data_IF_780763462972
#
_entry.id   IF_780763462972
#
_cell.length_a   1.000
_cell.length_b   1.000
_cell.length_c   1.000
_cell.angle_alpha   90.00
_cell.angle_beta   90.00
_cell.angle_gamma   90.00
#
_symmetry.space_group_name_H-M   'P 1'
#
loop_
_entity.id
_entity.type
_entity.pdbx_description
1 polymer ?
#
# COMPACT_ATOMS: atom_id res chain seq x y z
N UNK A 1 -9.93 -14.98 20.81
CA UNK A 1 -8.67 -14.16 21.33
C UNK A 1 -8.49 -13.54 19.97
N UNK A 2 -8.03 -12.31 19.53
CA UNK A 2 -7.43 -12.29 18.38
C UNK A 2 -6.20 -12.25 18.73
N UNK A 3 -4.49 -13.13 18.57
CA UNK A 3 -3.28 -12.78 18.52
C UNK A 3 -3.27 -11.97 18.27
N UNK A 4 -2.60 -11.12 18.75
CA UNK A 4 -1.05 -9.52 18.23
C UNK A 4 -0.49 -10.07 17.54
N UNK A 5 -0.47 -10.69 16.28
CA UNK A 5 0.04 -10.40 15.26
C UNK A 5 0.94 -8.93 14.94
N UNK A 6 1.82 -8.99 15.82
CA UNK A 6 2.90 -8.50 15.91
C UNK A 6 4.15 -8.73 15.27
N UNK A 7 4.24 -9.82 14.31
CA UNK A 7 5.72 -10.22 14.10
C UNK A 7 6.43 -9.07 12.95
N UNK A 8 5.40 -8.87 12.11
CA UNK A 8 6.13 -7.16 11.47
C UNK A 8 6.40 -6.41 11.62
N UNK A 9 6.15 -6.12 13.16
CA UNK A 9 6.00 -4.54 13.47
C UNK A 9 7.35 -3.91 13.08
N UNK A 10 8.70 -4.51 13.43
CA UNK A 10 10.14 -4.51 13.32
C UNK A 10 10.24 -3.79 12.40
N UNK A 11 9.37 -3.55 11.39
CA UNK A 11 10.16 -3.25 10.03
C UNK A 11 9.72 -1.78 10.48
N UNK A 12 8.85 -1.65 10.60
CA UNK A 12 8.39 -0.32 10.91
C UNK A 12 10.02 0.89 11.85
N UNK A 13 10.95 0.11 12.44
CA UNK A 13 11.77 0.66 13.18
C UNK A 13 12.95 0.82 12.22
N UNK A 14 12.66 0.23 10.64
CA UNK A 14 13.62 0.36 9.92
C UNK A 14 13.17 1.66 8.56
N UNK A 15 11.69 2.09 8.96
CA UNK A 15 11.30 2.82 7.92
C UNK A 15 11.49 4.43 8.26
N UNK A 16 11.87 5.38 7.55
CA UNK A 16 12.37 6.89 7.35
C UNK A 16 11.21 7.18 8.71
N UNK A 17 11.60 8.43 9.18
CA UNK A 17 10.86 9.14 10.31
C UNK A 17 9.54 9.54 9.82
N UNK A 18 9.71 10.37 8.72
CA UNK A 18 9.03 11.22 7.77
C UNK A 18 7.76 10.44 7.37
N UNK A 19 7.64 8.99 8.02
CA UNK A 19 6.56 8.10 7.11
C UNK A 19 5.00 8.01 7.97
N UNK A 20 4.43 7.99 7.18
CA UNK A 20 3.16 8.08 7.66
C UNK A 20 2.50 6.63 7.17
N UNK A 21 1.49 5.96 8.36
CA UNK A 21 0.78 5.09 7.76
C UNK A 21 -0.56 5.14 8.35
N UNK A 22 -1.40 4.27 7.39
CA UNK A 22 -3.25 4.47 7.10
C UNK A 22 -3.47 3.13 7.22
N UNK A 23 -4.28 2.63 7.90
CA UNK A 23 -4.92 1.10 7.37
C UNK A 23 -5.31 0.79 6.38
N UNK A 24 -4.85 -0.18 5.44
CA UNK A 24 -5.42 -0.19 4.34
C UNK A 24 -5.33 -1.97 3.83
N UNK A 25 -5.74 -2.24 2.92
CA UNK A 25 -6.23 -3.76 2.86
C UNK A 25 -5.76 -4.95 3.31
N UNK A 26 -6.23 -4.79 4.67
CA UNK A 26 -6.32 -6.03 5.70
C UNK A 26 -5.03 -5.81 6.85
N UNK A 27 -3.82 -4.29 6.31
CA UNK A 27 -2.99 -4.50 7.12
C UNK A 27 -2.44 -2.97 6.87
N UNK A 28 -1.23 -2.49 6.94
CA UNK A 28 -0.81 -1.30 7.30
C UNK A 28 -0.11 -0.91 6.39
N UNK A 29 -0.59 0.39 5.47
CA UNK A 29 -0.02 0.92 4.02
C UNK A 29 0.91 2.15 4.85
N UNK A 30 1.94 2.03 4.28
CA UNK A 30 3.19 3.27 4.96
C UNK A 30 3.34 4.17 3.10
N UNK A 31 3.09 5.67 3.82
CA UNK A 31 3.34 6.39 2.79
C UNK A 31 4.99 7.65 2.92
N UNK A 32 5.66 7.80 2.28
CA UNK A 32 6.86 8.38 2.25
C UNK A 32 6.59 9.80 1.44
N UNK A 33 6.41 11.04 1.51
CA UNK A 33 5.77 12.09 0.68
C UNK A 33 4.62 11.60 -0.21
N UNK A 34 4.64 11.86 -1.12
CA UNK A 34 3.48 11.84 -2.07
C UNK A 34 2.95 10.50 -2.29
N UNK A 35 4.12 9.14 -2.19
CA UNK A 35 3.90 7.75 -2.51
C UNK A 35 3.44 6.57 -1.65
N UNK A 36 3.06 5.88 -1.75
CA UNK A 36 2.83 4.59 -1.05
C UNK A 36 3.71 3.41 -1.09
N UNK A 37 4.50 3.59 -0.19
CA UNK A 37 6.46 2.90 -0.42
C UNK A 37 6.18 1.22 -0.20
N UNK A 38 5.05 1.00 0.99
CA UNK A 38 5.22 -0.34 1.60
C UNK A 38 3.39 -0.37 1.96
N UNK A 39 3.03 -1.80 2.22
CA UNK A 39 1.71 -2.55 3.22
C UNK A 39 2.37 -3.54 3.55
N UNK A 40 2.24 -3.57 4.93
CA UNK A 40 2.63 -4.82 6.24
C UNK A 40 1.02 -5.32 6.20
N UNK A 41 1.02 -6.81 5.83
CA UNK A 41 -0.08 -7.31 6.40
C UNK A 41 0.27 -8.60 6.93
N UNK A 42 -0.41 -9.04 7.98
CA UNK A 42 -0.29 -9.68 8.75
C UNK A 42 -1.31 -10.74 9.12
N UNK A 43 -1.97 -11.72 8.12
CA UNK A 43 -3.21 -12.60 8.17
C UNK A 43 -2.33 -14.01 7.69
N UNK A 44 -1.87 -14.91 9.06
CA UNK A 44 -1.73 -16.26 8.81
C UNK A 44 -2.67 -17.14 8.76
N UNK A 45 -4.06 -16.87 8.33
CA UNK A 45 -5.08 -17.58 7.82
C UNK A 45 -5.38 -17.16 6.43
N UNK A 46 -4.50 -16.22 5.82
CA UNK A 46 -5.17 -15.50 4.30
C UNK A 46 -5.14 -16.87 3.44
N UNK A 47 -5.58 -16.74 2.46
CA UNK A 47 -5.99 -17.72 1.24
C UNK A 47 -4.72 -18.03 0.51
N UNK A 48 -4.22 -19.05 -0.10
CA UNK A 48 -3.44 -19.23 -0.94
C UNK A 48 -3.83 -19.71 -2.28
N UNK A 49 -4.93 -18.79 -2.44
CA UNK A 49 -5.58 -19.13 -3.89
C UNK A 49 -6.04 -17.71 -4.21
N UNK A 50 -6.04 -17.50 -5.78
CA UNK A 50 -6.56 -16.32 -6.20
C UNK A 50 -7.16 -17.00 -7.81
N UNK A 51 -8.08 -16.64 -8.13
CA UNK A 51 -8.86 -16.75 -9.08
C UNK A 51 -8.32 -18.33 -9.83
N UNK A 52 -8.74 -19.55 -8.83
CA UNK A 52 -8.28 -21.08 -9.48
C UNK A 52 -6.88 -21.06 -9.25
N UNK A 53 -5.75 -20.56 -8.96
CA UNK A 53 -4.40 -20.77 -8.89
C UNK A 53 -3.94 -20.71 -7.50
N UNK A 54 -3.43 -21.91 -7.15
CA UNK A 54 -2.84 -21.91 -5.58
C UNK A 54 -1.54 -21.42 -5.85
N UNK A 55 -1.35 -20.61 -4.73
CA UNK A 55 0.54 -20.52 -4.19
C UNK A 55 1.05 -21.27 -3.34
N UNK A 56 2.23 -21.42 -2.92
CA UNK A 56 3.06 -21.94 -2.19
C UNK A 56 3.40 -21.40 -0.86
N UNK A 57 2.62 -20.09 -0.76
CA UNK A 57 2.79 -19.26 0.09
C UNK A 57 1.14 -18.41 1.16
N UNK A 58 1.09 -17.27 2.00
CA UNK A 58 -0.44 -17.08 2.25
C UNK A 58 -0.24 -15.86 1.54
N UNK A 59 -1.24 -15.42 0.75
CA UNK A 59 -1.12 -13.86 -0.53
C UNK A 59 -1.12 -12.77 0.99
N UNK A 60 -1.98 -12.91 1.66
CA UNK A 60 -1.69 -11.46 2.90
C UNK A 60 -1.10 -11.75 3.80
N UNK A 61 -0.54 -12.66 4.52
CA UNK A 61 1.17 -12.27 5.34
C UNK A 61 2.58 -12.25 4.73
N UNK A 62 3.02 -11.01 4.90
CA UNK A 62 4.05 -10.74 4.72
C UNK A 62 4.45 -8.72 3.94
N UNK A 63 4.87 -8.72 3.17
CA UNK A 63 5.51 -7.28 2.71
C UNK A 63 5.48 -7.06 1.28
N UNK A 64 4.36 -6.39 1.44
CA UNK A 64 4.12 -5.73 0.04
C UNK A 64 4.72 -4.84 -0.45
N UNK A 65 5.12 -4.43 -1.84
CA UNK A 65 5.58 -3.38 -2.06
C UNK A 65 5.01 -2.82 -3.27
N UNK A 66 4.54 -1.67 -3.45
CA UNK A 66 3.22 -1.03 -4.10
C UNK A 66 5.03 -0.41 -5.30
N UNK A 67 4.65 -0.85 -7.11
CA UNK A 67 5.93 -0.60 -7.94
C UNK A 67 4.71 -0.70 -8.94
N UNK A 68 4.82 0.08 -10.04
CA UNK A 68 4.59 0.64 -11.32
C UNK A 68 5.19 -0.68 -11.93
N UNK A 69 4.32 -1.50 -12.73
CA UNK A 69 4.68 -2.80 -13.83
C UNK A 69 5.84 -2.30 -14.28
N UNK A 70 5.70 -1.16 -15.19
CA UNK A 70 6.57 -1.02 -15.94
C UNK A 70 8.45 -0.79 -15.12
N UNK A 71 8.15 -0.78 -14.34
CA UNK A 71 9.50 -0.51 -13.09
C UNK A 71 9.93 -1.75 -12.77
N UNK A 72 9.03 -2.87 -12.31
CA UNK A 72 9.74 -4.22 -11.82
C UNK A 72 11.01 -4.20 -12.39
N UNK A 73 10.95 -5.02 -13.50
CA UNK A 73 11.85 -5.13 -14.45
C UNK A 73 13.48 -4.78 -13.89
N UNK A 74 13.27 -3.57 -13.40
CA UNK A 74 14.74 -3.53 -13.12
C UNK A 74 15.26 -3.42 -11.59
N UNK A 75 13.83 -3.83 -10.65
CA UNK A 75 13.77 -4.05 -9.70
C UNK A 75 14.23 -5.79 -9.24
N UNK A 76 13.55 -6.84 -10.55
CA UNK A 76 13.94 -7.83 -10.72
C UNK A 76 15.56 -8.46 -11.07
N UNK A 77 16.03 -7.57 -11.71
CA UNK A 77 17.86 -7.41 -12.07
C UNK A 77 18.50 -7.68 -10.81
N UNK A 78 17.85 -6.68 -9.70
CA UNK A 78 18.86 -6.27 -8.42
C UNK A 78 18.30 -7.68 -7.51
N UNK A 79 16.56 -7.81 -7.20
CA UNK A 79 16.02 -8.38 -6.14
C UNK A 79 15.27 -9.87 -6.96
N UNK A 80 15.98 -10.45 -6.77
CA UNK A 80 15.27 -12.12 -7.17
C UNK A 80 14.11 -12.48 -6.76
N UNK A 81 14.41 -12.49 -5.35
CA UNK A 81 13.51 -13.09 -4.61
C UNK A 81 12.03 -12.23 -4.85
N UNK A 82 12.03 -11.33 -4.66
CA UNK A 82 10.85 -10.17 -5.12
C UNK A 82 9.87 -11.19 -6.23
N UNK A 83 8.60 -11.52 -5.31
CA UNK A 83 7.38 -12.09 -6.32
C UNK A 83 6.37 -10.83 -7.03
N UNK A 84 5.99 -11.60 -7.85
CA UNK A 84 4.72 -10.32 -8.16
C UNK A 84 3.63 -10.88 -7.16
N UNK A 85 3.03 -9.87 -6.72
CA UNK A 85 1.29 -10.18 -5.45
C UNK A 85 0.74 -10.73 -6.99
N UNK A 86 -0.25 -11.55 -6.52
CA UNK A 86 -1.67 -12.22 -7.31
C UNK A 86 -2.92 -11.76 -7.46
N UNK A 87 -3.02 -10.34 -6.30
CA UNK A 87 -3.91 -9.64 -6.96
C UNK A 87 -3.65 -8.61 -7.69
N UNK A 88 -2.32 -7.73 -7.70
CA UNK A 88 -2.13 -6.83 -8.35
C UNK A 88 -0.87 -7.08 -9.64
N UNK A 89 -1.17 -6.53 -10.36
CA UNK A 89 0.34 -6.61 -11.15
C UNK A 89 1.09 -5.08 -11.06
N UNK A 90 1.00 -4.22 -10.56
CA UNK A 90 1.61 -3.49 -9.40
C UNK A 90 2.06 -3.28 -8.52
N UNK A 91 2.17 -4.78 -7.33
CA UNK A 91 2.91 -5.16 -6.71
C UNK A 91 3.32 -5.92 -6.72
N UNK A 92 4.69 -5.84 -5.88
CA UNK A 92 5.72 -7.22 -5.49
C UNK A 92 5.52 -7.31 -4.04
N UNK A 93 6.00 -8.97 -3.94
CA UNK A 93 5.63 -9.34 -2.45
C UNK A 93 6.98 -10.19 -1.73
N UNK A 94 7.18 -10.15 -0.54
CA UNK A 94 8.08 -10.74 0.05
C UNK A 94 7.01 -11.31 0.86
N UNK A 95 6.83 -12.79 1.05
CA UNK A 95 5.98 -13.67 1.83
C UNK A 95 6.59 -13.80 3.09
N UNK A 96 5.94 -13.58 4.30
CA UNK A 96 6.52 -13.50 5.99
C UNK A 96 7.32 -15.66 5.63
N UNK A 97 6.59 -15.84 5.57
CA UNK A 97 7.30 -17.64 5.56
C UNK A 97 8.44 -18.08 4.33
N UNK A 98 8.54 -16.77 4.02
CA UNK A 98 10.36 -16.81 3.11
C UNK A 98 11.32 -17.12 4.07
N UNK A 99 12.54 -18.28 3.60
CA UNK A 99 13.29 -18.47 4.47
C UNK A 99 14.12 -17.41 5.02
N UNK A 100 14.61 -16.42 3.84
CA UNK A 100 15.22 -15.35 4.51
C UNK A 100 14.64 -13.79 4.55
N UNK A 101 13.83 -14.00 4.68
CA UNK A 101 12.57 -12.71 4.86
C UNK A 101 12.99 -11.28 5.81
N UNK A 102 13.96 -11.86 6.65
CA UNK A 102 14.26 -10.74 7.79
C UNK A 102 16.09 -9.94 6.65
N UNK A 103 16.15 -11.25 5.94
CA UNK A 103 17.29 -9.93 5.22
C UNK A 103 17.28 -9.38 4.03
N UNK A 104 15.98 -10.36 3.01
CA UNK A 104 15.58 -9.58 1.92
C UNK A 104 14.67 -8.17 2.22
N UNK A 105 13.37 -8.07 4.19
CA UNK A 105 13.32 -6.89 4.14
C UNK A 105 14.56 -5.46 4.32
N UNK A 106 15.51 -6.70 4.96
CA UNK A 106 16.57 -5.35 5.28
C UNK A 106 16.70 -4.67 4.06
N UNK A 107 17.35 -5.40 2.93
CA UNK A 107 17.53 -5.18 1.71
C UNK A 107 16.76 -3.91 1.17
N UNK A 108 15.37 -3.89 1.20
CA UNK A 108 14.30 -3.51 0.50
C UNK A 108 14.24 -2.24 1.51
N UNK A 109 14.45 -2.34 3.01
CA UNK A 109 14.14 -1.26 3.71
C UNK A 109 15.02 -0.30 3.55
N UNK A 110 16.75 -0.54 3.26
CA UNK A 110 17.73 0.36 2.50
C UNK A 110 17.73 1.09 1.69
N UNK A 111 16.70 0.38 0.29
CA UNK A 111 16.43 1.14 -0.44
C UNK A 111 15.07 2.41 -0.32
N UNK A 112 14.38 2.17 -0.07
CA UNK A 112 13.21 3.09 0.31
C UNK A 112 14.76 4.37 1.26
N UNK A 113 14.91 4.06 1.84
CA UNK A 113 15.90 4.61 3.21
C UNK A 113 16.80 5.61 2.01
N UNK A 114 17.18 5.32 0.76
CA UNK A 114 17.72 5.53 0.34
C UNK A 114 16.91 6.90 -0.75
N UNK A 115 15.70 7.03 -0.74
CA UNK A 115 14.65 6.99 -2.03
C UNK A 115 14.89 6.56 -2.91
N UNK A 116 14.61 5.73 -3.55
CA UNK A 116 14.71 5.04 -4.81
C UNK A 116 13.49 5.30 -5.63
N UNK A 117 13.80 6.06 -6.59
CA UNK A 117 12.53 6.65 -7.30
C UNK A 117 11.69 5.35 -8.30
N UNK A 118 12.16 4.23 -8.00
CA UNK A 118 11.31 2.84 -8.52
C UNK A 118 10.91 2.41 -7.27
N UNK A 119 10.43 2.78 -6.11
CA UNK A 119 10.03 2.28 -4.67
C UNK A 119 8.69 3.29 -5.02
N UNK A 120 7.32 2.70 -4.71
CA UNK A 120 6.05 3.31 -4.66
C UNK A 120 5.42 3.81 -5.45
N UNK A 121 3.89 3.68 -5.29
CA UNK A 121 3.15 4.08 -6.37
C UNK A 121 2.66 5.41 -5.59
N UNK A 122 2.84 6.36 -6.64
CA UNK A 122 2.07 7.80 -6.56
C UNK A 122 0.54 7.72 -6.25
N UNK A 123 0.25 8.35 -5.16
CA UNK A 123 -1.49 8.48 -4.80
C UNK A 123 -1.89 9.01 -6.11
N UNK A 124 -2.55 8.71 -6.83
CA UNK A 124 -3.99 8.86 -7.98
C UNK A 124 -4.19 10.44 -6.44
N UNK A 125 -3.92 11.49 -7.13
CA UNK A 125 -4.79 12.38 -6.65
C UNK A 125 -6.31 12.33 -6.80
N UNK A 126 -6.97 12.51 -5.71
CA UNK A 126 -8.31 12.24 -5.75
C UNK A 126 -8.73 13.62 -6.52
N UNK A 127 -9.45 13.71 -7.80
CA UNK A 127 -9.64 14.60 -8.47
C UNK A 127 -9.99 15.63 -7.29
N UNK A 128 -9.12 17.02 -7.30
CA UNK A 128 -10.02 18.11 -6.35
C UNK A 128 -11.38 17.94 -6.92
N UNK A 129 -12.46 18.23 -6.04
CA UNK A 129 -14.43 18.06 -6.23
C UNK A 129 -13.75 19.02 -7.42
N UNK A 130 -14.38 19.08 -8.85
CA UNK A 130 -14.50 20.73 -9.38
C UNK A 130 -15.59 21.07 -8.24
N UNK A 131 -15.30 22.70 -7.99
CA UNK A 131 -16.06 23.53 -7.24
C UNK A 131 -17.15 23.57 -8.78
N UNK A 132 -18.12 22.97 -8.78
CA UNK A 132 -19.40 23.49 -9.55
C UNK A 132 -19.56 24.99 -9.70
N UNK A 133 -18.93 25.92 -10.44
CA UNK A 133 -19.84 26.98 -10.96
C UNK A 133 -21.21 26.94 -10.48
N UNK A 134 -21.68 27.67 -9.72
CA UNK A 134 -23.67 28.10 -9.68
C UNK A 134 -23.48 28.16 -10.54
N UNK A 135 -24.44 27.61 -12.14
CA UNK A 135 -25.38 28.17 -12.49
C UNK A 135 -26.78 27.64 -12.58
N UNK A 136 -27.63 28.10 -12.29
CA UNK A 136 -28.99 27.85 -11.50
C UNK A 136 -29.91 26.74 -12.79
N UNK A 137 -30.25 25.45 -12.56
CA UNK A 137 -31.83 24.68 -13.25
C UNK A 137 -32.15 23.90 -12.63
N UNK A 138 -33.63 23.77 -12.22
CA UNK A 138 -34.28 22.71 -11.30
C UNK A 138 -34.43 21.48 -11.77
N UNK A 139 -35.00 20.62 -10.75
CA UNK A 139 -35.79 19.54 -10.87
C UNK A 139 -35.00 17.92 -11.30
N UNK A 140 -35.00 17.36 -10.62
CA UNK A 140 -35.26 16.06 -9.95
C UNK A 140 -34.71 15.16 -8.49
N UNK A 141 -35.75 14.55 -8.00
CA UNK A 141 -34.74 14.05 -6.92
C UNK A 141 -34.93 12.60 -7.19
N UNK A 142 -33.69 11.72 -6.99
CA UNK A 142 -34.18 10.12 -7.11
C UNK A 142 -32.92 9.63 -5.72
N UNK A 143 -33.24 8.57 -5.07
CA UNK A 143 -32.52 8.54 -3.87
C UNK A 143 -31.08 7.93 -3.92
N UNK A 144 -30.34 8.04 -3.26
CA UNK A 144 -28.92 7.76 -3.30
C UNK A 144 -29.04 6.27 -2.80
N UNK A 145 -27.71 5.34 -3.55
CA UNK A 145 -27.26 4.04 -2.64
C UNK A 145 -26.18 4.60 -1.76
N UNK A 146 -26.48 4.52 -0.36
CA UNK A 146 -25.60 4.54 0.96
C UNK A 146 -24.06 3.52 0.78
N UNK A 147 -23.41 4.05 1.11
CA UNK A 147 -21.74 2.66 1.52
C UNK A 147 -21.24 3.83 0.47
N UNK A 148 -19.80 3.36 0.85
CA UNK A 148 -18.83 3.61 1.11
C UNK A 148 -18.05 5.40 1.70
N UNK A 149 -18.04 5.27 3.01
CA UNK A 149 -17.55 6.65 3.39
C UNK A 149 -16.16 6.88 4.63
N UNK A 150 -15.85 5.52 4.63
CA UNK A 150 -14.46 5.32 5.31
C UNK A 150 -13.15 5.90 5.07
N UNK A 151 -13.05 4.56 3.77
CA UNK A 151 -12.07 5.52 3.18
C UNK A 151 -11.23 6.70 2.89
N UNK A 152 -12.40 7.35 1.87
CA UNK A 152 -12.36 8.62 1.31
C UNK A 152 -11.98 9.93 2.73
N UNK A 153 -12.56 10.15 4.02
CA UNK A 153 -12.06 10.44 5.00
C UNK A 153 -10.71 10.67 5.66
N UNK A 154 -10.34 9.23 5.53
CA UNK A 154 -8.77 9.08 6.11
C UNK A 154 -7.68 9.31 5.09
N UNK A 155 -7.94 9.55 3.35
CA UNK A 155 -7.27 9.49 2.23
C UNK A 155 -7.49 11.21 2.26
N UNK A 156 -8.29 11.66 2.53
CA UNK A 156 -8.92 13.32 2.69
C UNK A 156 -7.82 13.94 3.85
N UNK A 157 -7.71 13.47 4.66
CA UNK A 157 -7.43 13.73 6.25
C UNK A 157 -5.18 13.60 5.92
N UNK A 158 -5.48 12.42 5.17
CA UNK A 158 -3.70 12.04 4.56
C UNK A 158 -3.35 13.95 3.98
N UNK A 159 -4.08 13.49 2.77
CA UNK A 159 -3.58 14.71 1.63
C UNK A 159 -3.26 15.93 2.38
N UNK A 160 -4.41 16.14 3.65
CA UNK A 160 -4.46 17.84 4.11
C UNK A 160 -3.37 17.41 5.23
N UNK A 161 -3.19 16.60 5.86
CA UNK A 161 -1.30 16.49 6.40
C UNK A 161 -0.22 16.28 5.49
N UNK A 162 -0.25 16.13 4.61
CA UNK A 162 0.90 16.82 3.20
C UNK A 162 0.85 17.98 3.16
N UNK A 163 -0.30 18.95 2.84
CA UNK A 163 -0.25 19.91 2.10
C UNK A 163 0.12 20.99 3.40
N UNK A 164 0.17 20.47 4.53
CA UNK A 164 0.23 21.54 6.06
C UNK A 164 1.74 21.55 6.21
N UNK A 165 2.55 20.34 5.84
CA UNK A 165 3.91 20.08 5.74
C UNK A 165 4.91 20.91 5.40
N UNK A 166 4.49 21.44 3.95
CA UNK A 166 5.40 22.38 2.83
C UNK A 166 5.23 23.64 3.19
N UNK A 167 5.17 24.29 4.77
CA UNK A 167 4.86 25.82 5.07
C UNK A 167 6.20 26.19 5.87
#
# INVERSE_FOLDING_TARGET
MFETLDNLYWIEELLPPDVISIPKHGGMAYFLDTKMILILVEQADSSYEHKGVTYPFPLWNGLILPIEYKKQNALFLKYSFLENHPVSKDWLYIPASSENFEEEVRLVMREISKNNPLIGLYLKSASTPRVKAVDGAEKKKKPAPKKVKASKKQENDFFLKLANRKK
#
